data_IF_087227204982
#
_entry.id   IF_087227204982
#
_cell.length_a   1.000
_cell.length_b   1.000
_cell.length_c   1.000
_cell.angle_alpha   90.00
_cell.angle_beta   90.00
_cell.angle_gamma   90.00
#
_symmetry.space_group_name_H-M   'P 1'
#
loop_
_entity.id
_entity.type
_entity.pdbx_description
1 polymer ?
#
# COMPACT_ATOMS: atom_id res chain seq x y z
N UNK A 1 -8.76 -8.64 20.27
CA UNK A 1 -7.56 -9.58 20.12
C UNK A 1 -6.81 -10.72 18.90
N UNK A 2 -8.47 -11.67 18.75
CA UNK A 2 -7.93 -12.74 17.94
C UNK A 2 -7.55 -11.81 16.67
N UNK A 3 -8.10 -10.71 15.91
CA UNK A 3 -7.67 -9.68 14.98
C UNK A 3 -6.85 -9.18 14.78
N UNK A 4 -5.99 -8.83 15.74
CA UNK A 4 -4.54 -8.20 15.82
C UNK A 4 -3.93 -9.01 15.96
N UNK A 5 -3.86 -10.72 16.40
CA UNK A 5 -2.80 -11.31 16.28
C UNK A 5 -2.71 -11.56 14.52
N UNK A 6 -4.17 -11.73 13.59
CA UNK A 6 -3.90 -12.66 12.66
C UNK A 6 -3.82 -11.39 11.12
N UNK A 7 -3.56 -10.28 11.74
CA UNK A 7 -3.03 -9.11 11.11
C UNK A 7 -1.80 -8.90 11.49
N UNK A 8 -1.22 -9.59 12.69
CA UNK A 8 0.90 -9.38 13.00
C UNK A 8 1.04 -10.65 11.69
N UNK A 9 0.56 -11.49 12.47
CA UNK A 9 0.77 -12.50 11.16
C UNK A 9 1.15 -12.26 9.93
N UNK A 10 -0.28 -11.94 9.30
CA UNK A 10 -0.48 -11.40 7.89
C UNK A 10 1.01 -10.61 7.41
N UNK A 11 1.62 -9.72 8.53
CA UNK A 11 2.51 -8.60 8.35
C UNK A 11 4.06 -9.39 8.32
N UNK A 12 3.80 -10.50 9.27
CA UNK A 12 4.98 -11.47 9.47
C UNK A 12 5.17 -11.80 7.84
N UNK A 13 4.27 -13.13 7.65
CA UNK A 13 4.13 -13.45 6.26
C UNK A 13 4.16 -12.69 5.03
N UNK A 14 3.99 -11.67 4.92
CA UNK A 14 4.43 -10.47 4.42
C UNK A 14 5.81 -9.98 4.26
N UNK A 15 6.41 -10.03 5.20
CA UNK A 15 7.69 -9.53 5.33
C UNK A 15 8.50 -11.14 4.67
N UNK A 16 8.04 -11.65 5.10
CA UNK A 16 8.56 -13.09 4.77
C UNK A 16 8.66 -13.38 3.23
N UNK A 17 7.63 -12.85 2.57
CA UNK A 17 7.02 -12.77 1.35
C UNK A 17 7.90 -11.80 0.46
N UNK A 18 8.32 -10.62 0.94
CA UNK A 18 9.13 -9.61 0.69
C UNK A 18 10.48 -9.74 0.40
N UNK A 19 11.02 -11.26 1.08
CA UNK A 19 13.03 -11.39 0.94
C UNK A 19 12.90 -11.93 -0.19
N UNK A 20 11.57 -12.45 -0.90
CA UNK A 20 11.40 -13.37 -2.36
C UNK A 20 11.42 -12.39 -3.43
N UNK A 21 10.12 -11.54 -2.86
CA UNK A 21 9.11 -10.64 -3.98
C UNK A 21 10.46 -9.21 -3.97
N UNK A 22 10.69 -8.93 -3.41
CA UNK A 22 11.97 -8.03 -3.81
C UNK A 22 12.68 -8.10 -5.13
N UNK A 23 13.81 -8.73 -4.91
CA UNK A 23 14.90 -9.65 -5.55
C UNK A 23 14.26 -10.00 -7.48
N UNK A 24 13.26 -10.46 -6.77
CA UNK A 24 12.37 -10.41 -8.47
C UNK A 24 11.93 -9.52 -9.01
N UNK A 25 11.23 -8.44 -8.11
CA UNK A 25 10.84 -7.07 -8.46
C UNK A 25 12.34 -6.12 -8.89
N UNK A 26 13.04 -6.47 -8.10
CA UNK A 26 14.07 -5.70 -8.59
C UNK A 26 14.82 -5.99 -10.11
N UNK A 27 14.74 -7.45 -9.85
CA UNK A 27 15.23 -8.01 -11.58
C UNK A 27 14.38 -7.77 -12.87
N UNK A 28 13.05 -7.49 -12.36
CA UNK A 28 11.84 -6.85 -13.42
C UNK A 28 11.99 -5.69 -13.98
N UNK A 29 12.19 -4.71 -12.83
CA UNK A 29 12.74 -3.23 -12.70
C UNK A 29 13.77 -2.94 -13.57
N UNK A 30 14.98 -3.75 -13.63
CA UNK A 30 16.06 -3.52 -14.73
C UNK A 30 15.29 -4.10 -16.10
N UNK A 31 14.32 -4.29 -16.60
CA UNK A 31 14.17 -4.67 -18.00
C UNK A 31 13.34 -3.69 -18.34
N UNK A 32 11.84 -3.96 -17.54
CA UNK A 32 10.60 -3.32 -17.45
C UNK A 32 10.11 -2.31 -16.53
N UNK A 33 10.55 -1.03 -16.18
CA UNK A 33 10.48 -0.10 -14.36
C UNK A 33 8.90 -0.30 -14.81
N UNK A 34 8.24 0.08 -15.43
CA UNK A 34 6.41 0.05 -15.83
C UNK A 34 6.15 -0.99 -14.95
N UNK A 35 6.18 -2.17 -15.86
CA UNK A 35 5.81 -3.37 -14.82
C UNK A 35 6.30 -3.84 -13.70
N UNK A 36 7.45 -3.83 -13.47
CA UNK A 36 8.01 -3.40 -11.65
C UNK A 36 6.36 -2.87 -10.71
N UNK A 37 6.41 -1.68 -10.78
CA UNK A 37 5.96 -0.63 -10.95
C UNK A 37 3.80 -1.24 -10.54
N UNK A 38 3.85 -1.39 -11.51
CA UNK A 38 2.32 -2.10 -11.54
C UNK A 38 2.15 -3.45 -10.44
N UNK A 39 3.17 -4.42 -10.50
CA UNK A 39 3.11 -5.91 -9.34
C UNK A 39 3.72 -5.25 -8.50
N UNK A 40 4.25 -4.06 -7.81
CA UNK A 40 4.35 -3.35 -6.83
C UNK A 40 3.31 -3.31 -5.75
N UNK A 41 1.90 -2.07 -7.03
CA UNK A 41 1.19 -1.47 -6.78
C UNK A 41 -0.50 -2.78 -6.56
N UNK A 42 0.11 -3.51 -7.29
CA UNK A 42 -0.72 -4.78 -7.07
C UNK A 42 -1.03 -5.68 -5.76
N UNK A 43 0.40 -5.65 -5.50
CA UNK A 43 0.70 -6.56 -4.09
C UNK A 43 0.62 -5.78 -3.17
N UNK A 44 0.72 -4.83 -2.96
CA UNK A 44 0.43 -3.50 -2.08
C UNK A 44 -0.99 -3.43 -1.89
N UNK A 45 -2.00 -3.37 -2.84
CA UNK A 45 -3.64 -2.94 -2.76
C UNK A 45 -4.23 -4.56 -2.60
N UNK A 46 -3.05 -5.46 -2.92
CA UNK A 46 -4.03 -6.76 -2.47
C UNK A 46 -4.08 -7.04 -0.70
N UNK A 47 -2.55 -6.68 -0.66
CA UNK A 47 -2.16 -7.00 1.24
C UNK A 47 -3.29 -5.52 1.89
N UNK A 48 -3.23 -4.57 1.54
CA UNK A 48 -4.26 -3.83 2.27
C UNK A 48 -5.65 -3.84 1.96
N UNK A 49 -5.83 -4.57 1.02
CA UNK A 49 -7.79 -5.10 1.39
C UNK A 49 -7.65 -6.12 2.59
N UNK A 50 -6.55 -7.00 2.13
CA UNK A 50 -6.81 -8.18 3.13
C UNK A 50 -6.78 -7.90 4.62
N UNK A 51 -6.01 -6.69 4.82
CA UNK A 51 -5.82 -6.10 6.24
C UNK A 51 -7.25 -5.53 6.75
N UNK A 52 -7.83 -4.86 5.43
CA UNK A 52 -9.19 -4.06 6.28
C UNK A 52 -10.19 -5.09 6.32
N UNK A 53 -10.05 -6.09 5.67
CA UNK A 53 -10.90 -7.15 5.79
C UNK A 53 -10.78 -8.20 6.98
N UNK A 54 -9.60 -8.71 7.17
CA UNK A 54 -9.29 -8.98 8.50
C UNK A 54 -9.64 -8.07 9.84
N UNK A 55 -9.28 -6.81 9.28
CA UNK A 55 -9.59 -5.78 10.75
C UNK A 55 -11.16 -5.91 11.06
N UNK A 56 -12.08 -6.24 9.80
CA UNK A 56 -13.79 -5.79 9.73
C UNK A 56 -14.03 -4.47 9.36
N UNK A 57 -12.98 -3.94 8.74
CA UNK A 57 -13.53 -1.98 8.21
C UNK A 57 -14.05 -2.26 7.17
N UNK A 58 -15.37 -1.69 7.58
CA UNK A 58 -16.22 -1.16 6.41
C UNK A 58 -16.01 0.11 6.26
N UNK A 59 -15.39 0.48 4.81
CA UNK A 59 -15.34 1.52 3.86
C UNK A 59 -16.18 2.17 3.02
N UNK A 60 -16.52 3.01 3.04
CA UNK A 60 -17.61 3.93 1.83
C UNK A 60 -16.62 5.12 1.12
N UNK A 61 -16.36 4.80 0.21
CA UNK A 61 -15.86 6.30 -0.68
C UNK A 61 -16.50 6.85 -1.58
N UNK A 62 -16.70 8.33 -1.00
CA UNK A 62 -17.87 8.84 -1.95
C UNK A 62 -16.70 9.82 -2.90
N UNK A 63 -17.32 10.50 -4.03
CA UNK A 63 -16.49 11.40 -4.85
C UNK A 63 -15.31 11.04 -5.81
N UNK A 64 -14.78 9.44 -5.36
CA UNK A 64 -14.08 8.74 -6.20
C UNK A 64 -14.10 8.73 -7.48
N UNK A 65 -15.23 8.91 -7.97
CA UNK A 65 -15.41 9.30 -9.93
C UNK A 65 -15.26 10.50 -10.17
N UNK A 66 -14.26 11.62 -9.45
CA UNK A 66 -14.26 12.76 -9.76
C UNK A 66 -12.68 12.96 -9.39
N UNK A 67 -12.31 12.24 -9.11
CA UNK A 67 -11.01 12.14 -9.09
C UNK A 67 -10.18 11.90 -10.44
N UNK A 68 -9.56 13.14 -10.99
CA UNK A 68 -8.56 13.29 -12.24
C UNK A 68 -7.55 12.22 -12.32
N UNK A 69 -7.39 11.41 -13.38
CA UNK A 69 -6.10 10.34 -14.07
C UNK A 69 -5.90 10.30 -15.09
N UNK A 70 -5.70 11.78 -15.78
CA UNK A 70 -4.89 12.45 -16.55
C UNK A 70 -3.80 13.45 -16.57
N UNK A 71 -4.27 13.68 -15.09
CA UNK A 71 -3.11 14.83 -14.60
C UNK A 71 -2.74 14.66 -13.14
N UNK A 72 -1.72 14.95 -12.77
CA UNK A 72 -0.89 14.99 -11.28
C UNK A 72 -1.84 15.65 -10.34
N UNK A 73 -2.21 14.42 -9.32
CA UNK A 73 -3.24 15.45 -8.40
C UNK A 73 -2.81 15.33 -6.56
N UNK A 74 -2.56 16.41 -6.15
CA UNK A 74 -2.33 16.42 -4.25
C UNK A 74 -3.19 16.36 -3.85
N UNK A 75 -3.59 15.35 -3.05
CA UNK A 75 -4.14 15.26 -1.62
C UNK A 75 -4.42 15.46 -0.53
N UNK A 76 -5.04 16.60 -0.13
CA UNK A 76 -4.82 16.92 1.22
C UNK A 76 -5.94 16.36 1.87
N UNK A 77 -5.63 16.13 3.13
CA UNK A 77 -6.59 15.11 3.88
C UNK A 77 -6.08 15.49 5.46
N UNK A 78 -7.15 15.19 5.85
CA UNK A 78 -7.48 15.25 7.89
C UNK A 78 -6.79 13.88 8.18
N UNK A 79 -5.35 13.20 8.54
CA UNK A 79 -4.97 12.46 8.62
C UNK A 79 -5.10 12.30 10.37
N UNK A 80 -5.57 10.97 10.37
CA UNK A 80 -5.97 10.57 12.01
C UNK A 80 -5.27 9.29 12.46
N UNK A 81 -4.71 8.61 11.69
CA UNK A 81 -4.13 6.55 11.87
C UNK A 81 -3.89 6.32 10.32
N UNK A 82 -3.11 5.01 11.07
CA UNK A 82 -2.76 4.42 9.72
C UNK A 82 -3.59 4.04 9.15
N UNK A 83 -4.77 3.67 9.01
CA UNK A 83 -5.73 3.14 8.64
C UNK A 83 -6.07 4.43 7.42
N UNK A 84 -5.35 5.62 7.46
CA UNK A 84 -6.20 6.69 6.90
C UNK A 84 -5.42 6.26 5.33
N UNK A 85 -3.87 5.64 5.29
CA UNK A 85 -3.29 5.51 4.16
C UNK A 85 -3.76 4.08 3.56
N UNK A 86 -3.72 3.53 4.24
CA UNK A 86 -4.04 1.75 3.58
C UNK A 86 -5.56 2.10 3.12
N UNK A 87 -6.79 2.72 3.44
CA UNK A 87 -8.06 3.22 2.84
C UNK A 87 -8.00 4.05 1.45
N UNK A 88 -6.94 5.16 1.59
CA UNK A 88 -6.66 5.81 0.93
C UNK A 88 -6.32 5.47 -0.82
N UNK A 89 -5.04 4.52 -0.21
CA UNK A 89 -4.11 3.65 -1.83
C UNK A 89 -5.48 2.52 -2.19
N UNK A 90 -6.30 1.85 -1.26
CA UNK A 90 -7.31 1.16 -2.19
C UNK A 90 -8.17 1.57 -3.08
N UNK A 91 -8.67 3.19 -2.89
CA UNK A 91 -9.40 3.77 -3.40
C UNK A 91 -8.80 4.50 -4.61
N UNK A 92 -7.72 5.38 -4.02
CA UNK A 92 -7.18 5.83 -5.32
C UNK A 92 -6.70 5.19 -6.23
N UNK A 93 -6.84 5.25 -7.59
CA UNK A 93 -6.79 4.46 -8.73
C UNK A 93 -5.44 4.60 -9.40
N UNK A 94 -5.48 6.04 -9.45
CA UNK A 94 -3.84 6.50 -9.96
C UNK A 94 -2.82 6.35 -9.03
N UNK A 95 -1.52 6.09 -9.57
CA UNK A 95 -0.12 5.87 -8.96
C UNK A 95 -0.46 7.44 -7.77
N UNK A 96 -0.15 6.66 -5.84
CA UNK A 96 -0.24 7.63 -4.98
C UNK A 96 1.35 7.43 -4.10
N UNK A 97 1.58 8.71 -3.83
CA UNK A 97 3.23 8.69 -3.27
C UNK A 97 2.43 9.67 -1.88
N UNK A 98 3.18 9.22 -1.37
CA UNK A 98 2.65 9.55 0.32
C UNK A 98 3.96 10.27 1.04
N UNK A 99 3.84 11.78 1.59
CA UNK A 99 4.48 12.09 2.28
C UNK A 99 4.99 11.16 3.91
N UNK A 100 5.84 10.55 3.83
CA UNK A 100 5.83 9.53 5.44
C UNK A 100 6.81 10.33 5.87
N UNK A 101 6.77 10.20 7.62
CA UNK A 101 7.66 10.59 8.40
C UNK A 101 9.29 10.00 8.33
N UNK A 102 10.09 10.89 8.43
CA UNK A 102 11.17 10.14 8.32
C UNK A 102 11.68 9.44 8.68
N UNK A 103 11.07 9.07 10.48
CA UNK A 103 11.55 7.68 10.87
C UNK A 103 10.98 6.82 10.22
N UNK A 104 10.38 6.65 9.49
CA UNK A 104 9.92 5.01 8.33
C UNK A 104 10.59 4.74 7.64
N UNK A 105 11.94 6.23 7.34
CA UNK A 105 12.83 5.53 6.53
C UNK A 105 13.53 4.53 6.88
N UNK A 106 13.81 4.30 8.60
CA UNK A 106 14.62 3.56 9.27
C UNK A 106 13.92 1.81 9.26
N UNK A 107 12.79 1.73 9.15
CA UNK A 107 12.24 0.06 8.29
C UNK A 107 12.66 -0.04 7.34
N UNK A 108 13.71 -1.39 7.41
CA UNK A 108 13.86 -1.66 6.05
C UNK A 108 13.09 -2.29 4.74
N UNK A 109 11.75 -3.06 5.08
CA UNK A 109 10.64 -3.51 4.39
C UNK A 109 9.71 -2.24 3.89
N UNK A 110 9.45 -1.15 4.70
CA UNK A 110 9.19 0.14 4.21
C UNK A 110 9.44 0.61 3.51
N UNK A 111 10.78 0.75 3.23
CA UNK A 111 11.57 1.77 2.92
C UNK A 111 11.07 1.46 1.47
N UNK A 112 10.88 -0.04 0.69
CA UNK A 112 11.60 -0.63 -0.34
C UNK A 112 9.87 -0.37 -1.23
N UNK A 113 9.21 -0.96 0.17
CA UNK A 113 7.63 -1.18 -1.21
C UNK A 113 7.48 0.67 -1.08
#
# INVERSE_FOLDING_TARGET
MIRLIIVVLLLLIFAVFSLIALPILWLIGKKNPVAKEKASDAVARFMFRLILFVCGTKTTAIGVENIPTDKPVLFVGNHRGFFDVIISYTYIKTRAAYVAKKEMAKVPILRVW
#
